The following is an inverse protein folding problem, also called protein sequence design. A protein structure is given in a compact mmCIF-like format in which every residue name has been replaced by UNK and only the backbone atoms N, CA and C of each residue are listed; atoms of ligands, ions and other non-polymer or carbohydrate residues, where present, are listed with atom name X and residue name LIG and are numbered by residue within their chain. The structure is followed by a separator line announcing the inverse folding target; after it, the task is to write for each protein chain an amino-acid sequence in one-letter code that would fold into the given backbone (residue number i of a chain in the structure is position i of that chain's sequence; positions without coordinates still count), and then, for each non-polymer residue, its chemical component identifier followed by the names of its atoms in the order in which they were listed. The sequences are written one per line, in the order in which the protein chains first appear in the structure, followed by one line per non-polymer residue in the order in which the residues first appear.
data_IF_105063732681
#
_entry.id   IF_105063732681
#
_cell.length_a   1.000
_cell.length_b   1.000
_cell.length_c   1.000
_cell.angle_alpha   90.00
_cell.angle_beta   90.00
_cell.angle_gamma   90.00
#
_symmetry.space_group_name_H-M   'P 1'
#
loop_
_entity.id
_entity.type
_entity.pdbx_description
1 polymer ?
#
# COMPACT_ATOMS: atom_id res chain seq x y z
N UNK A 1 -25.15 14.56 3.38
CA UNK A 1 -24.21 14.92 4.89
C UNK A 1 -23.05 14.97 4.29
N UNK A 2 -22.72 16.32 5.02
CA UNK A 2 -20.68 16.88 4.79
C UNK A 2 -20.11 16.09 5.53
N UNK A 3 -19.49 15.41 5.00
CA UNK A 3 -18.10 15.03 5.74
C UNK A 3 -17.19 15.80 6.06
N UNK A 4 -16.78 16.35 6.94
CA UNK A 4 -15.37 16.75 7.31
C UNK A 4 -14.67 16.04 8.21
N UNK A 5 -13.15 15.88 7.37
CA UNK A 5 -11.74 15.20 7.87
C UNK A 5 -11.03 16.42 8.21
N UNK A 6 -10.13 16.49 9.07
CA UNK A 6 -8.89 17.24 9.53
C UNK A 6 -7.53 16.16 9.67
N UNK A 7 -6.91 16.83 8.83
CA UNK A 7 -6.02 15.68 8.52
C UNK A 7 -4.71 16.84 8.81
N UNK A 8 -3.81 16.66 10.40
CA UNK A 8 -2.27 17.26 10.47
C UNK A 8 -1.72 16.50 9.85
N UNK A 9 -0.39 17.50 8.98
CA UNK A 9 0.93 16.92 8.43
C UNK A 9 1.78 17.84 9.15
N UNK A 10 3.00 16.77 8.80
CA UNK A 10 4.45 17.15 9.44
C UNK A 10 4.08 17.80 11.30
N UNK A 11 3.44 16.76 12.03
CA UNK A 11 3.25 16.37 13.24
C UNK A 11 4.46 15.90 13.73
N UNK A 12 5.26 16.80 14.45
CA UNK A 12 6.76 16.36 15.40
C UNK A 12 6.45 16.10 16.38
N UNK A 13 6.28 14.98 17.31
CA UNK A 13 6.58 14.79 18.30
C UNK A 13 7.96 14.92 18.83
N UNK A 14 8.28 16.16 19.74
CA UNK A 14 9.38 16.94 19.55
C UNK A 14 10.60 16.41 20.19
N UNK A 15 9.68 15.53 21.85
CA UNK A 15 11.39 14.60 22.39
C UNK A 15 11.17 12.89 21.37
N UNK A 16 12.57 12.70 21.75
CA UNK A 16 12.91 11.65 21.46
C UNK A 16 12.40 10.40 21.99
N UNK A 17 11.41 10.36 21.93
CA UNK A 17 10.04 9.10 22.09
C UNK A 17 11.07 7.76 22.13
N UNK A 18 11.46 7.49 23.07
CA UNK A 18 11.93 5.99 23.62
C UNK A 18 10.72 4.98 23.11
N UNK A 19 11.01 4.17 24.10
CA UNK A 19 9.38 3.07 24.59
C UNK A 19 8.50 3.92 24.71
N UNK A 20 6.58 4.15 24.13
CA UNK A 20 6.04 4.75 24.90
C UNK A 20 4.61 4.86 23.81
N UNK A 21 3.44 5.22 24.79
CA UNK A 21 2.23 5.17 24.03
C UNK A 21 1.63 6.70 23.97
N UNK A 22 1.57 7.18 22.36
CA UNK A 22 1.03 8.19 22.12
C UNK A 22 -0.76 7.83 21.93
N UNK A 23 -1.11 8.99 22.81
CA UNK A 23 -2.35 8.27 23.35
C UNK A 23 -3.00 10.32 22.18
N UNK A 24 -4.03 10.07 20.89
CA UNK A 24 -5.02 10.79 20.36
C UNK A 24 -6.55 10.60 20.93
N UNK A 25 -6.60 11.93 21.06
CA UNK A 25 -8.26 12.23 21.55
C UNK A 25 -8.88 13.21 20.30
N UNK A 26 -9.93 12.89 20.18
CA UNK A 26 -10.89 13.23 19.55
C UNK A 26 -12.29 13.93 19.62
N UNK A 27 -12.63 14.51 20.27
CA UNK A 27 -14.35 15.01 20.50
C UNK A 27 -15.24 15.48 19.52
N UNK A 28 -16.12 15.29 19.10
CA UNK A 28 -16.84 15.88 18.10
C UNK A 28 -18.21 15.47 18.42
N UNK A 29 -19.30 16.37 18.16
CA UNK A 29 -20.64 16.28 18.30
C UNK A 29 -21.11 15.09 19.51
N UNK A 30 -20.34 15.53 20.52
CA UNK A 30 -20.86 14.52 21.81
C UNK A 30 -20.37 12.98 21.77
N UNK A 31 -19.46 12.98 20.62
CA UNK A 31 -18.68 11.58 20.55
C UNK A 31 -17.75 11.81 20.81
N UNK A 32 -16.76 10.90 21.86
CA UNK A 32 -15.03 10.77 22.00
C UNK A 32 -14.68 9.52 21.93
N UNK A 33 -13.45 9.76 20.45
CA UNK A 33 -12.85 8.26 20.28
C UNK A 33 -11.35 8.56 20.58
N UNK A 34 -11.42 7.75 20.61
CA UNK A 34 -9.56 7.68 21.37
C UNK A 34 -8.55 6.43 20.96
N UNK A 35 -7.69 6.74 20.09
CA UNK A 35 -6.62 5.98 19.77
C UNK A 35 -5.38 6.49 20.58
N UNK A 36 -4.69 5.02 20.90
CA UNK A 36 -3.15 4.86 21.45
C UNK A 36 -2.44 4.15 20.38
N UNK A 37 -1.37 4.43 20.17
CA UNK A 37 -0.38 4.25 19.31
C UNK A 37 0.75 3.56 20.01
N UNK A 38 1.42 2.85 20.43
CA UNK A 38 2.95 2.54 21.30
C UNK A 38 3.61 2.43 20.13
N UNK A 39 4.83 3.27 20.94
CA UNK A 39 6.22 3.87 19.72
C UNK A 39 6.96 2.73 20.46
N UNK A 40 7.99 1.94 19.68
CA UNK A 40 9.15 1.16 19.95
C UNK A 40 10.10 1.99 19.66
N UNK A 41 11.33 1.33 20.12
CA UNK A 41 12.84 2.19 20.00
C UNK A 41 12.82 1.35 18.65
N UNK A 42 13.93 2.20 18.05
CA UNK A 42 14.49 1.75 17.07
C UNK A 42 15.32 0.57 17.32
N UNK A 43 15.94 -0.58 15.93
CA UNK A 43 16.69 -1.21 15.96
C UNK A 43 17.92 -0.65 15.85
N UNK A 44 18.76 -0.75 16.46
CA UNK A 44 20.36 -0.35 16.49
C UNK A 44 21.10 -0.69 14.98
N UNK A 45 20.10 -1.94 14.34
CA UNK A 45 20.85 -1.71 12.84
C UNK A 45 19.52 -1.71 11.62
N UNK A 46 20.45 -0.22 10.86
CA UNK A 46 19.48 0.31 10.08
C UNK A 46 19.44 -0.24 9.21
N UNK A 47 18.28 -0.48 8.16
CA UNK A 47 18.06 -1.13 7.05
C UNK A 47 18.37 -0.35 5.93
N UNK A 48 19.28 -0.55 4.57
CA UNK A 48 19.77 0.46 3.89
C UNK A 48 18.86 0.46 2.35
N UNK A 49 18.06 -0.80 2.65
CA UNK A 49 16.71 -1.33 1.20
C UNK A 49 15.85 -2.30 2.08
N UNK A 50 14.73 -2.15 1.73
CA UNK A 50 13.82 -3.15 2.05
C UNK A 50 13.48 -4.29 0.33
N UNK A 51 13.46 -5.13 0.56
CA UNK A 51 12.50 -5.53 -0.31
C UNK A 51 11.56 -6.73 0.00
N UNK A 52 10.08 -6.36 -0.27
CA UNK A 52 8.89 -7.06 -0.21
C UNK A 52 8.12 -7.96 -0.87
N UNK A 53 8.02 -9.09 -0.75
CA UNK A 53 7.36 -10.18 -1.74
C UNK A 53 6.29 -9.96 -1.13
N UNK A 54 5.03 -9.86 -1.72
CA UNK A 54 3.24 -10.39 -1.78
C UNK A 54 2.80 -12.29 -2.40
N UNK A 55 2.74 -12.32 -2.04
CA UNK A 55 1.84 -13.38 -2.68
C UNK A 55 0.65 -13.12 -2.28
N UNK A 56 -0.19 -12.47 -3.20
CA UNK A 56 -1.80 -12.29 -2.97
C UNK A 56 -2.51 -13.32 -2.75
N UNK A 57 -3.21 -13.42 -2.12
CA UNK A 57 -4.19 -14.83 -1.76
C UNK A 57 -3.13 -15.82 -1.08
N UNK A 58 -2.00 -15.76 -0.47
CA UNK A 58 -1.29 -16.93 -0.61
C UNK A 58 -1.58 -17.49 1.22
N UNK A 59 -2.41 -18.11 1.50
CA UNK A 59 -2.63 -18.66 2.87
C UNK A 59 -1.69 -19.61 2.91
N UNK A 60 -1.91 -20.15 4.48
CA UNK A 60 -1.32 -21.46 4.66
C UNK A 60 -1.46 -22.64 3.94
N UNK A 61 -2.72 -23.16 3.72
CA UNK A 61 -2.99 -24.06 2.82
C UNK A 61 -2.19 -23.49 1.58
N UNK A 62 -2.27 -23.04 0.87
CA UNK A 62 -1.28 -22.57 -0.26
C UNK A 62 -0.34 -22.74 -0.30
N UNK A 63 0.67 -22.75 0.76
CA UNK A 63 1.83 -22.58 1.46
C UNK A 63 2.24 -23.78 0.87
N UNK A 64 1.75 -25.23 2.20
CA UNK A 64 1.56 -26.01 2.11
C UNK A 64 1.45 -27.17 0.91
N UNK A 65 0.55 -26.46 0.06
CA UNK A 65 0.29 -26.99 -1.15
C UNK A 65 1.40 -26.65 -2.27
N UNK A 66 2.08 -25.69 -2.20
CA UNK A 66 3.39 -25.39 -2.83
C UNK A 66 4.64 -25.57 -2.67
N UNK A 67 4.74 -26.66 -1.57
CA UNK A 67 5.56 -27.55 -1.01
C UNK A 67 5.61 -28.84 -1.44
N UNK A 68 4.22 -29.73 -1.42
CA UNK A 68 4.23 -30.66 -2.00
C UNK A 68 4.54 -30.84 -3.37
N UNK A 69 3.76 -29.75 -3.84
CA UNK A 69 4.09 -29.86 -5.66
C UNK A 69 5.13 -29.38 -6.37
N UNK A 70 6.08 -28.77 -5.51
CA UNK A 70 7.48 -27.85 -5.89
C UNK A 70 8.85 -29.03 -4.72
N UNK A 71 8.13 -29.54 -4.11
CA UNK A 71 9.50 -30.04 -3.54
C UNK A 71 9.01 -32.01 -3.29
N UNK A 72 8.13 -32.46 -3.42
CA UNK A 72 7.59 -33.76 -3.08
C UNK A 72 7.07 -34.00 -2.07
N UNK A 73 7.19 -34.98 -1.83
CA UNK A 73 7.02 -36.14 -0.23
C UNK A 73 7.31 -37.46 -0.23
N UNK A 74 8.16 -37.66 1.14
CA UNK A 74 8.70 -39.00 1.43
C UNK A 74 8.19 -39.12 2.58
N UNK A 75 7.66 -40.62 2.90
CA UNK A 75 7.20 -41.08 4.17
C UNK A 75 6.52 -39.89 5.23
N UNK A 76 5.25 -39.36 4.50
CA UNK A 76 4.72 -38.44 5.33
C UNK A 76 5.28 -37.05 5.49
N UNK A 77 6.48 -36.63 4.88
CA UNK A 77 7.22 -35.43 5.11
C UNK A 77 7.34 -35.13 3.31
N UNK A 78 7.33 -33.66 3.89
CA UNK A 78 7.68 -33.03 2.50
C UNK A 78 9.29 -32.82 2.33
N UNK A 79 10.37 -33.06 1.67
CA UNK A 79 11.40 -33.00 0.79
C UNK A 79 12.22 -31.67 1.59
N UNK A 80 11.66 -30.72 1.26
CA UNK A 80 12.26 -29.64 1.71
C UNK A 80 11.01 -28.33 2.16
N UNK A 81 11.48 -27.14 2.09
CA UNK A 81 10.88 -26.03 2.67
C UNK A 81 10.84 -25.32 1.19
N UNK A 82 10.25 -24.15 1.46
CA UNK A 82 10.19 -22.94 0.31
C UNK A 82 11.14 -22.07 1.19
N UNK A 83 11.83 -20.98 -0.02
CA UNK A 83 12.63 -20.40 0.39
C UNK A 83 12.27 -19.27 1.73
N UNK A 84 11.16 -18.58 1.50
CA UNK A 84 10.54 -17.75 2.48
C UNK A 84 10.44 -18.38 3.82
N UNK A 85 10.27 -19.81 4.17
CA UNK A 85 10.20 -20.24 4.62
C UNK A 85 11.67 -20.60 5.64
N UNK A 86 12.40 -20.52 5.01
CA UNK A 86 14.10 -20.44 5.42
C UNK A 86 14.35 -18.94 6.30
N UNK A 87 13.69 -18.38 6.23
CA UNK A 87 13.69 -16.44 6.83
C UNK A 87 13.57 -16.80 8.00
N UNK A 88 14.58 -16.50 9.02
CA UNK A 88 14.90 -16.50 10.20
C UNK A 88 13.90 -16.23 11.35
N UNK A 89 12.82 -15.54 11.25
CA UNK A 89 11.44 -14.70 11.49
C UNK A 89 10.43 -15.38 11.01
N UNK A 90 9.45 -15.87 11.34
CA UNK A 90 7.87 -15.55 11.03
C UNK A 90 7.18 -14.94 12.16
N UNK A 91 5.76 -14.83 11.57
CA UNK A 91 4.80 -13.77 12.16
C UNK A 91 3.69 -13.96 11.97
N UNK A 92 2.70 -13.90 12.50
CA UNK A 92 1.05 -13.83 11.84
C UNK A 92 0.80 -12.52 11.98
N UNK A 93 -0.23 -11.97 11.12
CA UNK A 93 -1.01 -10.80 10.89
C UNK A 93 -2.28 -10.91 10.62
N UNK A 94 -2.94 -9.91 11.31
CA UNK A 94 -3.79 -10.03 11.46
C UNK A 94 -4.94 -9.21 10.01
N UNK A 95 -5.08 -9.51 9.24
CA UNK A 95 -5.67 -8.91 7.88
C UNK A 95 -6.93 -7.87 7.68
N UNK A 96 -8.06 -8.01 8.87
CA UNK A 96 -9.09 -7.76 8.70
C UNK A 96 -9.12 -5.94 8.29
N UNK A 97 -10.18 -5.20 7.77
CA UNK A 97 -10.12 -4.26 6.91
C UNK A 97 -10.84 -3.08 8.21
N UNK A 98 -11.11 -1.82 7.89
CA UNK A 98 -11.67 -0.84 8.65
C UNK A 98 -13.30 -1.43 8.62
N UNK A 99 -14.35 -2.05 7.33
CA UNK A 99 -15.34 -2.14 7.38
C UNK A 99 -15.63 -3.62 6.96
N UNK A 100 -14.68 -4.48 6.67
CA UNK A 100 -14.71 -6.19 6.59
C UNK A 100 -14.18 -6.99 7.69
N UNK A 101 -14.07 -8.13 7.36
CA UNK A 101 -13.35 -9.31 8.33
C UNK A 101 -12.53 -9.67 7.59
N UNK A 102 -13.35 -9.88 6.18
CA UNK A 102 -12.21 -10.44 4.69
C UNK A 102 -12.10 -9.27 3.78
N UNK A 103 -10.96 -9.06 3.91
CA UNK A 103 -10.19 -8.46 2.72
C UNK A 103 -10.07 -7.92 1.88
N UNK A 104 -10.08 -7.24 0.60
CA UNK A 104 -9.76 -7.57 -0.95
C UNK A 104 -8.29 -7.05 -0.73
N UNK A 105 -8.02 -7.33 -1.91
CA UNK A 105 -6.09 -6.85 -2.11
C UNK A 105 -6.24 -5.21 -2.10
N UNK A 106 -6.94 -4.23 -2.17
CA UNK A 106 -7.00 -3.14 -2.01
C UNK A 106 -6.43 -3.10 -0.92
N UNK A 107 -7.50 -2.85 0.18
CA UNK A 107 -7.02 -2.44 1.54
C UNK A 107 -6.01 -3.13 2.38
N UNK A 108 -6.14 -4.20 1.97
CA UNK A 108 -4.76 -5.02 2.44
C UNK A 108 -3.24 -4.33 1.89
N UNK A 109 -3.33 -4.14 0.96
CA UNK A 109 -2.14 -3.63 0.17
C UNK A 109 -2.17 -2.18 0.47
N UNK A 110 -3.09 -1.46 1.04
CA UNK A 110 -3.09 -0.14 2.23
C UNK A 110 -2.42 0.20 3.27
N UNK A 111 -3.02 -1.23 3.78
CA UNK A 111 -2.63 -1.30 5.25
C UNK A 111 -1.19 -1.62 5.35
N UNK A 112 -0.45 -2.14 4.00
CA UNK A 112 1.05 -2.44 4.10
C UNK A 112 2.07 -1.50 3.66
N UNK A 113 1.20 -0.08 2.56
CA UNK A 113 1.90 0.94 2.58
C UNK A 113 1.37 2.32 3.36
N UNK A 114 0.49 2.20 4.01
CA UNK A 114 0.57 3.80 4.79
C UNK A 114 0.20 3.23 5.60
N UNK A 115 0.71 2.15 6.34
CA UNK A 115 0.70 1.52 8.27
C UNK A 115 -1.15 1.85 8.81
N UNK A 116 -2.06 2.05 7.79
CA UNK A 116 -3.28 2.21 8.15
C UNK A 116 -4.36 1.02 7.98
N UNK A 117 -5.26 0.95 8.28
CA UNK A 117 -6.14 -0.12 7.51
C UNK A 117 -7.51 0.97 7.17
N UNK A 118 -7.94 0.04 5.64
CA UNK A 118 -8.85 0.84 5.20
C UNK A 118 -10.03 0.33 4.61
N UNK A 119 -11.09 0.79 4.12
CA UNK A 119 -12.08 -0.01 3.70
C UNK A 119 -11.89 -0.41 2.28
N UNK A 120 -12.37 -1.63 2.28
CA UNK A 120 -12.60 -2.58 0.67
C UNK A 120 -12.18 -1.66 -0.54
N UNK A 121 -11.86 -1.71 -1.30
CA UNK A 121 -11.81 -1.26 -2.29
C UNK A 121 -10.98 0.15 -2.15
N UNK A 122 -10.45 0.46 -1.38
CA UNK A 122 -9.83 1.32 -1.16
C UNK A 122 -8.38 1.65 -0.93
N UNK A 123 -7.78 2.77 -2.12
CA UNK A 123 -6.06 2.68 -1.72
C UNK A 123 -5.45 4.12 -1.35
N UNK A 124 -4.67 4.42 -0.49
CA UNK A 124 -4.18 5.83 -0.24
C UNK A 124 -5.18 7.04 0.21
N UNK A 125 -6.16 6.33 0.56
CA UNK A 125 -7.50 7.42 1.31
C UNK A 125 -8.37 6.81 2.55
N UNK A 126 -8.62 7.46 3.42
CA UNK A 126 -9.92 7.34 4.13
C UNK A 126 -10.85 7.82 4.08
N UNK A 127 -11.48 6.75 3.93
CA UNK A 127 -13.29 6.79 3.07
C UNK A 127 -14.13 7.28 4.42
N UNK A 128 -14.82 8.45 3.35
CA UNK A 128 -15.80 8.89 3.89
C UNK A 128 -16.66 8.82 3.05
N UNK A 129 -18.08 9.76 3.30
CA UNK A 129 -19.57 9.10 2.68
C UNK A 129 -19.50 9.94 1.32
N UNK A 130 -18.57 10.44 1.28
CA UNK A 130 -18.45 11.08 -0.30
C UNK A 130 -18.99 10.02 -1.67
N UNK A 131 -19.32 10.88 -2.65
CA UNK A 131 -19.29 9.76 -3.59
C UNK A 131 -18.22 9.80 -4.73
N UNK A 132 -17.35 11.05 -4.70
CA UNK A 132 -16.46 10.99 -5.54
C UNK A 132 -14.88 10.21 -5.21
N UNK A 133 -14.59 9.17 -5.66
CA UNK A 133 -13.52 8.41 -5.27
C UNK A 133 -12.22 8.76 -5.47
N UNK A 134 -12.20 10.16 -5.54
CA UNK A 134 -10.91 11.16 -5.58
C UNK A 134 -11.30 12.14 -5.28
N UNK A 135 -12.17 12.68 -3.72
CA UNK A 135 -12.31 13.63 -3.12
C UNK A 135 -11.83 13.18 -1.47
N UNK A 136 -11.97 11.70 -1.37
CA UNK A 136 -11.68 11.05 -0.37
C UNK A 136 -10.19 11.33 0.51
N UNK A 137 -9.59 11.81 2.12
CA UNK A 137 -9.02 12.22 2.75
C UNK A 137 -7.67 11.36 2.53
N UNK A 138 -6.45 11.74 1.84
CA UNK A 138 -5.24 10.87 1.54
C UNK A 138 -4.49 10.24 2.51
N UNK A 139 -3.90 9.56 2.51
CA UNK A 139 -3.09 9.08 3.29
C UNK A 139 -1.74 8.93 2.62
N UNK A 140 -0.25 9.52 3.27
CA UNK A 140 1.03 9.50 2.91
C UNK A 140 1.37 8.12 2.78
N UNK A 141 1.64 7.75 2.01
CA UNK A 141 2.29 5.93 1.50
C UNK A 141 4.26 6.34 1.85
N UNK A 142 4.43 5.27 2.24
CA UNK A 142 5.32 4.69 2.40
C UNK A 142 6.60 5.20 1.51
N UNK A 143 6.49 5.04 0.06
CA UNK A 143 7.03 5.28 -0.94
C UNK A 143 7.33 6.75 -0.93
N UNK A 144 5.75 7.66 -1.16
CA UNK A 144 5.99 9.27 -0.88
C UNK A 144 7.27 9.57 0.35
N UNK A 145 6.96 9.06 0.95
CA UNK A 145 7.52 9.20 2.14
C UNK A 145 9.08 8.72 1.77
N UNK A 146 9.37 7.25 1.68
CA UNK A 146 11.02 7.49 1.76
C UNK A 146 11.68 8.32 0.24
N UNK A 147 10.74 8.06 -0.61
CA UNK A 147 11.49 9.65 -1.47
C UNK A 147 11.33 11.06 -1.45
N UNK A 148 10.45 11.28 -0.37
CA UNK A 148 10.81 12.84 -0.54
C UNK A 148 11.49 13.17 1.08
N UNK A 149 11.76 12.57 1.93
CA UNK A 149 12.43 12.02 3.39
C UNK A 149 14.04 11.84 3.24
N UNK A 150 13.79 10.35 2.63
CA UNK A 150 14.74 9.92 2.55
C UNK A 150 15.91 9.92 1.15
N UNK A 151 15.21 10.28 0.16
CA UNK A 151 15.65 10.03 -1.21
C UNK A 151 15.80 8.29 -2.05
N UNK A 152 15.09 7.78 -1.64
CA UNK A 152 15.28 6.44 -1.76
C UNK A 152 14.84 5.97 -3.29
N UNK A 153 15.36 5.19 -3.98
CA UNK A 153 14.70 4.62 -4.80
C UNK A 153 13.15 3.94 -4.34
N UNK A 154 11.93 3.53 -5.57
CA UNK A 154 10.72 3.09 -5.77
C UNK A 154 11.17 1.95 -6.65
N UNK A 155 10.81 0.82 -6.04
CA UNK A 155 10.92 -0.11 -7.33
C UNK A 155 9.31 -0.78 -7.18
N UNK A 156 8.61 -1.32 -8.42
CA UNK A 156 7.56 -2.29 -8.19
C UNK A 156 7.35 -3.38 -9.64
N UNK A 157 7.24 -4.24 -9.14
CA UNK A 157 7.64 -5.84 -10.06
C UNK A 157 6.59 -6.69 -9.78
N UNK A 158 5.66 -6.86 -10.82
CA UNK A 158 4.69 -7.42 -10.39
C UNK A 158 4.03 -8.42 -11.83
N UNK A 159 3.18 -9.36 -11.70
CA UNK A 159 2.60 -10.53 -12.62
C UNK A 159 1.20 -9.93 -13.27
N UNK A 160 0.72 -9.12 -12.41
CA UNK A 160 -0.35 -8.58 -12.48
C UNK A 160 -0.49 -6.96 -13.24
N UNK A 161 -1.57 -6.25 -13.85
CA UNK A 161 -1.70 -5.37 -14.55
C UNK A 161 -0.62 -4.38 -13.32
N UNK A 162 0.00 -3.51 -13.50
CA UNK A 162 0.12 -2.52 -12.95
C UNK A 162 -0.51 -1.74 -12.05
N UNK A 163 -1.51 -1.49 -12.63
CA UNK A 163 -2.83 -0.58 -12.25
C UNK A 163 -3.42 -1.50 -10.99
N UNK A 164 -3.57 -2.78 -10.97
CA UNK A 164 -4.09 -3.58 -10.29
C UNK A 164 -3.65 -3.27 -8.38
N UNK A 165 -4.49 -3.47 -7.46
CA UNK A 165 -4.67 -3.08 -6.14
C UNK A 165 -3.39 -3.49 -5.65
N UNK A 166 -2.66 -4.39 -6.01
CA UNK A 166 -1.57 -4.57 -4.92
C UNK A 166 -0.54 -3.61 -5.54
N UNK A 167 0.30 -3.65 -6.54
CA UNK A 167 0.89 -2.80 -6.95
C UNK A 167 0.69 -1.20 -6.48
N UNK A 168 -0.47 -1.08 -7.12
CA UNK A 168 -1.01 0.54 -7.19
C UNK A 168 -0.95 0.80 -5.96
N UNK A 169 -1.17 0.15 -4.62
CA UNK A 169 -0.92 0.74 -3.43
C UNK A 169 0.23 1.44 -3.20
N UNK A 170 1.42 1.32 -3.67
CA UNK A 170 2.67 2.10 -3.84
C UNK A 170 2.40 3.54 -3.74
N UNK A 171 1.54 3.83 -5.28
CA UNK A 171 1.39 5.42 -5.44
C UNK A 171 -0.39 5.57 -5.26
N UNK A 172 -1.03 5.29 -5.35
CA UNK A 172 -2.61 5.41 -5.98
C UNK A 172 -3.30 5.96 -4.65
N UNK A 173 -3.79 7.03 -4.81
CA UNK A 173 -5.14 7.33 -3.58
C UNK A 173 -6.61 7.46 -4.77
N UNK A 174 -7.52 6.47 -4.40
CA UNK A 174 -8.82 6.83 -4.36
C UNK A 174 -9.58 5.41 -3.88
N UNK A 175 -10.49 5.75 -3.75
CA UNK A 175 -11.48 5.01 -2.90
C UNK A 175 -11.76 3.77 -3.79
N UNK A 176 -11.66 3.75 -5.08
CA UNK A 176 -11.93 2.40 -5.99
C UNK A 176 -11.00 2.07 -6.88
N UNK A 177 -10.18 0.76 -6.16
CA UNK A 177 -9.57 -0.03 -6.96
C UNK A 177 -9.26 -0.16 -8.73
N UNK A 178 -10.85 0.08 -9.34
CA UNK A 178 -10.86 -0.29 -10.64
C UNK A 178 -10.84 1.14 -11.26
N UNK A 179 -10.22 1.96 -10.57
CA UNK A 179 -9.82 3.59 -11.43
C UNK A 179 -9.09 3.32 -12.15
N UNK A 180 -8.82 2.41 -12.98
CA UNK A 180 -7.28 1.68 -13.31
C UNK A 180 -6.31 3.26 -14.11
N UNK A 181 -7.30 3.51 -15.20
CA UNK A 181 -6.48 4.89 -16.14
C UNK A 181 -6.14 6.00 -15.14
N UNK A 182 -6.60 6.64 -14.11
CA UNK A 182 -6.27 7.57 -12.91
C UNK A 182 -4.94 6.55 -12.32
N UNK A 183 -5.58 5.64 -11.99
CA UNK A 183 -3.90 4.94 -11.19
C UNK A 183 -2.90 4.71 -11.70
N UNK A 184 -2.94 4.82 -13.20
CA UNK A 184 -2.00 5.28 -14.23
C UNK A 184 -1.17 6.11 -14.20
N UNK A 185 -1.86 7.26 -14.50
CA UNK A 185 -1.41 8.73 -14.44
C UNK A 185 -1.11 9.20 -12.83
N UNK A 186 -1.47 8.77 -11.72
CA UNK A 186 -1.47 9.15 -10.44
C UNK A 186 0.15 8.67 -10.08
N UNK A 187 0.93 7.60 -11.02
CA UNK A 187 1.85 7.19 -10.23
C UNK A 187 3.27 8.12 -10.68
N UNK A 188 2.86 8.98 -12.04
CA UNK A 188 3.71 10.45 -12.95
C UNK A 188 3.48 11.40 -12.28
N UNK A 189 2.16 11.40 -12.34
CA UNK A 189 1.18 13.25 -11.98
C UNK A 189 0.77 13.34 -10.78
N UNK A 190 0.37 12.11 -9.74
CA UNK A 190 0.56 12.32 -8.56
C UNK A 190 -1.28 12.88 -8.43
N UNK A 191 -1.76 13.02 -7.29
CA UNK A 191 -3.58 13.88 -7.60
C UNK A 191 -3.03 14.88 -6.75
N UNK A 192 -4.65 15.44 -6.72
CA UNK A 192 -4.79 16.25 -5.86
C UNK A 192 -5.00 16.05 -4.25
N UNK A 193 -3.96 16.79 -3.78
CA UNK A 193 -4.10 17.07 -2.47
C UNK A 193 -2.97 15.95 -1.80
N UNK A 194 -2.55 15.30 -2.29
CA UNK A 194 -1.68 14.27 -2.06
C UNK A 194 0.00 14.79 -1.78
N UNK A 195 1.13 14.11 -0.94
CA UNK A 195 2.14 14.36 -0.62
C UNK A 195 3.23 15.08 -2.04
N UNK A 196 3.52 13.66 -2.81
CA UNK A 196 3.92 13.66 -3.97
C UNK A 196 3.99 12.91 -5.08
N UNK A 197 3.90 13.07 -6.89
CA UNK A 197 3.90 11.95 -7.23
C UNK A 197 5.22 11.16 -6.88
N UNK A 198 5.04 9.58 -6.81
CA UNK A 198 5.94 8.32 -6.57
C UNK A 198 6.90 8.33 -7.29
N UNK A 199 6.42 8.50 -8.68
CA UNK A 199 7.09 8.14 -10.08
C UNK A 199 8.41 6.83 -9.72
N UNK A 200 7.95 5.67 -10.01
CA UNK A 200 8.69 4.60 -9.67
C UNK A 200 10.13 4.20 -9.95
N UNK A 201 11.15 4.47 -9.92
CA UNK A 201 12.37 3.97 -10.35
C UNK A 201 12.54 2.89 -11.41
N UNK A 202 11.78 1.66 -11.25
CA UNK A 202 11.58 0.41 -11.84
C UNK A 202 10.04 0.44 -11.82
N UNK A 203 9.64 0.15 -12.80
CA UNK A 203 7.88 -0.02 -13.13
C UNK A 203 8.04 -1.14 -14.13
N UNK A 204 7.59 -2.49 -14.16
CA UNK A 204 7.54 -3.78 -14.46
C UNK A 204 5.93 -4.99 -14.00
N UNK A 205 5.74 -5.07 -15.29
CA UNK A 205 4.17 -5.76 -14.98
C UNK A 205 3.12 -5.84 -16.17
N UNK A 206 2.12 -6.10 -16.63
CA UNK A 206 1.08 -5.84 -17.33
C UNK A 206 0.50 -4.82 -17.48
N UNK A 207 -0.28 -4.96 -18.02
CA UNK A 207 -1.29 -3.63 -17.64
C UNK A 207 -1.23 -2.35 -19.12
N UNK A 208 -0.96 -2.88 -19.98
CA UNK A 208 -0.65 -2.00 -21.41
C UNK A 208 -1.73 -1.44 -21.72
N UNK A 209 -3.05 -1.79 -21.70
CA UNK A 209 -4.29 -1.12 -21.99
C UNK A 209 -4.39 0.04 -21.52
N UNK A 210 -3.96 0.54 -20.34
CA UNK A 210 -4.47 2.02 -19.64
C UNK A 210 -3.50 2.54 -20.22
N UNK A 211 -2.06 2.29 -20.64
CA UNK A 211 -1.24 3.17 -21.08
C UNK A 211 -2.04 4.10 -22.79
N UNK A 212 -2.20 3.04 -23.48
CA UNK A 212 -2.76 3.62 -24.86
C UNK A 212 -4.37 4.68 -24.52
N UNK A 213 -4.64 5.32 -25.21
CA UNK A 213 -5.71 6.20 -25.11
C UNK A 213 -6.89 5.73 -25.19
N UNK A 214 -7.00 4.73 -25.66
CA UNK A 214 -8.37 3.83 -25.76
C UNK A 214 -8.79 3.48 -24.30
N UNK A 215 -7.73 3.43 -23.41
CA UNK A 215 -8.64 3.18 -22.24
C UNK A 215 -7.24 4.07 -21.24
N UNK A 216 -6.81 4.70 -21.27
CA UNK A 216 -5.89 5.96 -20.68
C UNK A 216 -7.01 6.79 -19.91
N UNK A 217 -6.00 7.72 -18.82
CA UNK A 217 -6.48 8.77 -18.34
C UNK A 217 -6.63 9.97 -19.09
N UNK A 218 -8.15 10.48 -19.63
CA UNK A 218 -8.55 11.50 -20.50
C UNK A 218 -7.51 11.57 -22.05
N UNK A 219 -7.80 10.18 -22.29
CA UNK A 219 -7.06 9.29 -23.48
C UNK A 219 -5.36 9.90 -23.98
N UNK A 220 -5.16 10.25 -22.87
CA UNK A 220 -3.90 10.48 -23.01
C UNK A 220 -2.96 9.06 -23.72
N UNK A 221 -2.13 9.42 -24.35
CA UNK A 221 -0.74 8.36 -24.68
C UNK A 221 -0.01 8.61 -23.15
N UNK A 222 0.08 7.02 -22.53
CA UNK A 222 1.06 7.36 -21.08
C UNK A 222 2.35 7.07 -21.45
N UNK A 223 2.57 6.29 -22.88
CA UNK A 223 3.87 5.71 -22.89
C UNK A 223 4.97 6.56 -23.39
N UNK A 224 3.64 7.76 -24.11
CA UNK A 224 4.44 9.10 -24.32
C UNK A 224 5.21 10.00 -23.07
N UNK A 225 3.81 10.06 -22.37
CA UNK A 225 4.30 11.21 -21.00
C UNK A 225 5.28 9.88 -20.16
N UNK A 226 5.47 9.08 -19.60
CA UNK A 226 6.17 8.43 -19.40
C UNK A 226 7.46 8.41 -19.85
N UNK A 227 8.02 8.63 -21.11
CA UNK A 227 8.88 8.92 -21.99
C UNK A 227 9.24 10.13 -21.85
N UNK A 228 8.20 11.30 -21.47
CA UNK A 228 8.54 12.74 -21.10
C UNK A 228 9.70 12.83 -20.01
N UNK A 229 9.19 11.52 -18.68
CA UNK A 229 9.84 11.12 -17.51
C UNK A 229 11.13 10.95 -17.76
N UNK A 230 11.53 10.14 -19.21
CA UNK A 230 12.86 9.29 -18.92
C UNK A 230 12.77 8.20 -18.58
N UNK A 231 11.70 7.48 -19.22
CA UNK A 231 11.13 5.91 -18.85
C UNK A 231 11.48 5.33 -20.56
#
# INVERSE_FOLDING_TARGET
YTAHAIAFRNVVIPSRVGEGTIRVVVRARGVTTKVNWKVYEPTRRRAKNVVLFIGDGMSLPFIAAARLVSRGMSNGKYLDSLWMEKLGKMGLVQTAGVDSIITDSANSANAYNSGGKSSVNALGVWVDSGDDDFAHPKVELLAEHVKRKMNMSVGVVTTAEVQDATPAAVWAHTRRRDEKAAITAQAIYGCVDCVTPVVPDVLMGGGGRYFLPASSYEGLDMYEEYRKMGY
#
